data_IF_349164846398
#
_entry.id   IF_349164846398
#
_cell.length_a   1.000
_cell.length_b   1.000
_cell.length_c   1.000
_cell.angle_alpha   90.00
_cell.angle_beta   90.00
_cell.angle_gamma   90.00
#
_symmetry.space_group_name_H-M   'P 1'
#
loop_
_entity.id
_entity.type
_entity.pdbx_description
1 polymer ?
#
# COMPACT_ATOMS: atom_id res chain seq x y z
N UNK A 1 44.38 -11.00 -7.55
CA UNK A 1 43.99 -9.51 -8.57
C UNK A 1 42.60 -9.33 -8.40
N UNK A 2 41.97 -8.59 -7.35
CA UNK A 2 40.59 -8.38 -6.88
C UNK A 2 40.19 -7.36 -8.52
N UNK A 3 39.66 -7.77 -8.76
CA UNK A 3 38.77 -6.95 -10.18
C UNK A 3 37.81 -5.82 -9.51
N UNK A 4 37.99 -4.78 -9.42
CA UNK A 4 37.60 -3.71 -9.08
C UNK A 4 35.81 -3.59 -10.42
N UNK A 5 34.89 -3.94 -9.77
CA UNK A 5 33.98 -3.67 -10.91
C UNK A 5 33.86 -1.80 -11.09
N UNK A 6 34.02 -1.55 -12.20
CA UNK A 6 34.22 0.04 -12.50
C UNK A 6 32.73 0.80 -11.96
N UNK A 7 32.91 1.26 -10.83
CA UNK A 7 31.58 2.14 -10.58
C UNK A 7 31.02 2.84 -11.55
N UNK A 8 29.92 3.06 -12.54
CA UNK A 8 29.38 3.11 -13.59
C UNK A 8 29.13 4.83 -12.75
N UNK A 9 29.49 5.88 -12.89
CA UNK A 9 29.33 7.23 -12.49
C UNK A 9 28.26 7.69 -12.70
N UNK A 10 27.69 8.34 -11.66
CA UNK A 10 26.14 8.47 -11.80
C UNK A 10 25.47 9.58 -12.85
N UNK A 11 26.50 10.47 -13.33
CA UNK A 11 26.30 10.92 -14.80
C UNK A 11 26.08 10.33 -15.87
N UNK A 12 26.82 9.07 -16.20
CA UNK A 12 26.74 8.71 -17.00
C UNK A 12 25.61 7.57 -17.10
N UNK A 13 25.04 7.20 -15.64
CA UNK A 13 23.83 6.30 -15.74
C UNK A 13 22.40 7.12 -16.03
N UNK A 14 22.68 8.37 -15.57
CA UNK A 14 21.30 9.52 -15.19
C UNK A 14 21.60 9.88 -17.27
N UNK A 15 22.53 10.37 -17.34
CA UNK A 15 22.17 9.96 -18.99
C UNK A 15 21.86 8.87 -20.09
N UNK A 16 22.41 8.15 -19.40
CA UNK A 16 21.62 6.51 -20.30
C UNK A 16 19.74 6.41 -19.85
N UNK A 17 19.73 6.57 -18.25
CA UNK A 17 18.20 6.82 -18.17
C UNK A 17 17.34 7.52 -18.84
N UNK A 18 18.11 8.79 -19.02
CA UNK A 18 17.07 10.03 -19.75
C UNK A 18 17.04 9.33 -21.68
N UNK A 19 17.40 8.93 -21.38
CA UNK A 19 17.05 8.36 -23.50
C UNK A 19 16.44 6.50 -23.04
N UNK A 20 16.29 6.27 -22.15
CA UNK A 20 15.27 4.88 -22.01
C UNK A 20 13.68 4.78 -22.05
N UNK A 21 13.23 4.21 -22.69
CA UNK A 21 11.82 4.42 -22.79
C UNK A 21 11.13 3.85 -21.50
N UNK A 22 10.30 4.86 -20.59
CA UNK A 22 10.06 5.05 -19.26
C UNK A 22 9.45 3.62 -18.71
N UNK A 23 9.15 2.31 -20.04
CA UNK A 23 8.15 0.93 -19.67
C UNK A 23 9.45 0.34 -18.94
N UNK A 24 11.12 0.73 -19.16
CA UNK A 24 11.74 0.10 -19.46
C UNK A 24 12.56 0.87 -17.67
N UNK A 25 12.22 1.55 -17.29
CA UNK A 25 13.03 2.22 -16.44
C UNK A 25 12.25 1.87 -14.80
N UNK A 26 10.99 1.52 -15.24
CA UNK A 26 10.18 1.07 -13.47
C UNK A 26 10.52 0.04 -13.14
N UNK A 27 11.16 -1.36 -14.03
CA UNK A 27 11.81 -2.15 -14.08
C UNK A 27 12.59 -1.97 -13.13
N UNK A 28 14.07 -1.76 -14.01
CA UNK A 28 15.23 -1.36 -13.03
C UNK A 28 15.24 -0.47 -11.90
N UNK A 29 14.12 -0.11 -11.32
CA UNK A 29 14.15 0.65 -10.34
C UNK A 29 13.79 -0.27 -9.20
N UNK A 30 13.98 -1.70 -8.96
CA UNK A 30 13.61 -3.01 -8.57
C UNK A 30 14.89 -3.90 -8.44
N UNK A 31 16.03 -3.16 -9.42
CA UNK A 31 16.77 -4.50 -9.21
C UNK A 31 17.89 -3.66 -8.05
N UNK A 32 17.96 -2.73 -7.51
CA UNK A 32 18.51 -2.56 -6.09
C UNK A 32 18.56 -1.23 -5.96
N UNK A 33 18.51 -0.69 -4.51
CA UNK A 33 18.98 0.81 -4.03
C UNK A 33 19.35 1.65 -4.99
N UNK A 34 20.01 1.53 -5.94
CA UNK A 34 20.70 2.47 -6.63
C UNK A 34 20.68 2.56 -7.82
N UNK A 35 19.71 1.19 -8.05
CA UNK A 35 19.05 1.95 -9.26
C UNK A 35 17.95 2.22 -9.05
N UNK A 36 17.24 2.22 -8.14
CA UNK A 36 15.82 3.14 -7.49
C UNK A 36 16.46 4.57 -7.39
N UNK A 37 17.42 4.60 -6.43
CA UNK A 37 18.16 6.06 -6.72
C UNK A 37 18.32 6.94 -8.28
N UNK A 38 18.64 6.05 -8.97
CA UNK A 38 19.14 6.53 -10.34
C UNK A 38 17.68 6.95 -11.06
N UNK A 39 16.82 5.58 -10.92
CA UNK A 39 15.78 6.22 -11.84
C UNK A 39 15.04 7.20 -10.96
N UNK A 40 14.64 7.38 -10.11
CA UNK A 40 14.18 8.65 -9.50
C UNK A 40 14.75 10.11 -9.31
N UNK A 41 16.43 9.94 -9.17
CA UNK A 41 17.14 11.17 -9.34
C UNK A 41 16.96 11.83 -11.35
N UNK A 42 17.27 10.41 -12.16
CA UNK A 42 16.74 11.05 -13.87
C UNK A 42 15.61 11.39 -13.85
N UNK A 43 14.42 10.89 -13.07
CA UNK A 43 12.75 11.84 -13.85
C UNK A 43 12.73 13.11 -12.93
N UNK A 44 13.77 13.74 -12.26
CA UNK A 44 13.39 15.39 -12.09
C UNK A 44 14.26 16.01 -13.38
N UNK A 45 14.55 15.34 -14.42
CA UNK A 45 14.93 16.07 -16.10
C UNK A 45 14.13 16.34 -16.50
N UNK A 46 12.99 15.15 -16.80
CA UNK A 46 12.16 15.51 -17.70
C UNK A 46 11.08 16.20 -17.51
N UNK A 47 11.21 17.67 -17.69
CA UNK A 47 10.46 18.62 -17.87
C UNK A 47 8.90 18.51 -18.85
N UNK A 48 8.52 17.98 -19.08
CA UNK A 48 6.88 17.68 -19.09
C UNK A 48 6.01 16.89 -18.88
N UNK A 49 4.85 16.89 -18.05
CA UNK A 49 4.08 15.54 -17.83
C UNK A 49 2.97 15.70 -19.24
N UNK A 50 3.79 14.38 -20.08
CA UNK A 50 2.69 13.73 -21.15
C UNK A 50 1.75 13.39 -19.85
N UNK A 51 0.39 13.61 -20.24
CA UNK A 51 -0.71 13.07 -19.39
C UNK A 51 -0.31 11.51 -18.93
N UNK A 52 0.26 10.43 -20.07
CA UNK A 52 0.44 9.57 -20.20
C UNK A 52 1.27 8.58 -19.21
N UNK A 53 1.80 9.24 -18.20
CA UNK A 53 2.71 9.11 -16.95
C UNK A 53 1.54 8.45 -16.00
N UNK A 54 0.60 7.61 -16.48
CA UNK A 54 -0.31 7.02 -16.25
C UNK A 54 -0.07 5.96 -15.10
N UNK A 55 -1.32 5.93 -14.16
CA UNK A 55 -1.70 4.55 -13.63
C UNK A 55 -0.56 4.11 -12.56
N UNK A 56 0.50 4.53 -12.29
CA UNK A 56 1.69 3.78 -11.37
C UNK A 56 1.75 4.73 -10.29
N UNK A 57 1.64 5.40 -9.76
CA UNK A 57 1.47 6.71 -8.78
C UNK A 57 0.47 6.69 -7.74
N UNK A 58 -0.59 6.22 -8.67
CA UNK A 58 -1.40 5.63 -7.97
C UNK A 58 -1.68 4.28 -6.77
N UNK A 59 -0.61 4.77 -5.42
CA UNK A 59 -0.21 3.58 -4.57
C UNK A 59 -1.22 4.15 -3.23
N UNK A 60 -2.88 3.69 -3.64
CA UNK A 60 -3.60 3.54 -2.59
C UNK A 60 -3.40 3.02 -1.94
N UNK A 61 -2.16 3.69 -0.75
CA UNK A 61 -2.08 2.47 0.55
C UNK A 61 -3.17 2.04 1.10
N UNK A 62 -4.18 2.76 1.16
CA UNK A 62 -5.30 1.92 1.77
C UNK A 62 -6.02 1.40 0.77
N UNK A 63 -7.04 0.49 1.09
CA UNK A 63 -8.50 0.39 0.55
C UNK A 63 -9.40 0.92 -0.18
N UNK A 64 -9.06 2.04 -0.07
CA UNK A 64 -9.91 3.72 -0.15
C UNK A 64 -9.85 3.75 -1.69
N UNK A 65 -11.14 4.14 -2.36
CA UNK A 65 -11.40 4.64 -3.92
C UNK A 65 -10.64 5.87 -4.07
N UNK A 66 -9.38 6.13 -2.93
CA UNK A 66 -9.00 7.40 -2.59
C UNK A 66 -7.59 6.99 -4.32
N UNK A 67 -7.64 7.82 -5.27
CA UNK A 67 -6.51 7.98 -6.40
C UNK A 67 -5.41 9.23 -5.49
N UNK A 68 -4.33 9.51 -5.47
CA UNK A 68 -3.65 10.99 -5.20
C UNK A 68 -2.56 10.82 -6.26
N UNK A 69 -2.28 12.12 -6.84
CA UNK A 69 -0.85 12.68 -7.02
C UNK A 69 -0.08 13.36 -5.95
N UNK A 70 1.21 13.23 -5.80
CA UNK A 70 2.03 14.31 -4.40
C UNK A 70 3.02 14.48 -5.54
N UNK A 71 3.35 15.92 -5.43
CA UNK A 71 3.90 16.84 -6.18
C UNK A 71 4.81 17.71 -4.74
N UNK A 72 5.91 18.33 -5.35
CA UNK A 72 6.33 19.30 -4.26
C UNK A 72 5.83 20.61 -4.41
N UNK A 73 4.92 20.72 -5.38
CA UNK A 73 4.25 22.27 -5.63
C UNK A 73 2.44 21.90 -5.57
N UNK A 74 2.14 20.82 -5.64
CA UNK A 74 0.76 20.41 -5.37
C UNK A 74 0.61 18.57 -5.39
N UNK A 75 -1.14 18.59 -4.37
CA UNK A 75 -1.20 18.00 -3.99
C UNK A 75 -2.62 17.24 -4.50
N UNK A 76 -3.28 16.46 -4.99
CA UNK A 76 -4.35 16.14 -6.18
C UNK A 76 -4.81 14.63 -5.88
N UNK A 77 -6.01 14.95 -5.72
CA UNK A 77 -6.74 13.52 -5.50
C UNK A 77 -7.92 13.63 -5.53
N UNK A 78 -8.35 12.30 -5.97
CA UNK A 78 -9.87 11.97 -6.14
C UNK A 78 -10.16 10.53 -5.71
N UNK A 79 -11.50 10.87 -4.57
CA UNK A 79 -12.42 9.68 -3.88
C UNK A 79 -13.40 9.52 -4.57
N UNK A 80 -13.91 10.23 -5.93
CA UNK A 80 -15.26 9.95 -6.25
C UNK A 80 -15.35 8.11 -7.12
N UNK A 81 -16.24 7.17 -6.91
CA UNK A 81 -16.17 5.89 -7.56
C UNK A 81 -15.56 5.51 -9.32
N UNK A 82 -15.91 7.08 -9.68
CA UNK A 82 -15.58 6.77 -10.94
C UNK A 82 -14.18 7.91 -11.49
N UNK A 83 -13.60 8.40 -10.40
CA UNK A 83 -12.54 9.71 -10.30
C UNK A 83 -12.88 11.05 -11.60
N UNK A 84 -14.09 10.82 -11.74
CA UNK A 84 -14.18 12.18 -12.95
C UNK A 84 -14.34 13.41 -11.76
N UNK A 85 -14.19 13.46 -10.62
CA UNK A 85 -13.92 15.18 -10.10
C UNK A 85 -12.30 14.48 -9.30
N UNK A 86 -11.61 15.86 -9.82
CA UNK A 86 -10.10 15.95 -9.05
C UNK A 86 -9.90 17.23 -7.84
N UNK A 87 -10.01 16.96 -6.81
CA UNK A 87 -8.84 17.92 -5.81
C UNK A 87 -7.92 18.39 -6.02
N UNK A 88 -7.59 19.50 -6.01
CA UNK A 88 -6.31 20.46 -6.29
C UNK A 88 -6.06 21.26 -5.65
N UNK A 89 -4.86 20.59 -4.32
CA UNK A 89 -4.59 21.78 -3.53
C UNK A 89 -3.01 21.94 -2.92
N UNK A 90 -2.60 22.91 -2.45
CA UNK A 90 -1.49 23.07 -1.99
C UNK A 90 -0.85 21.77 -0.99
N UNK A 91 0.53 21.18 -1.33
CA UNK A 91 0.83 20.11 -1.18
C UNK A 91 1.45 20.40 0.66
N UNK A 92 1.08 19.29 1.25
CA UNK A 92 2.01 19.01 2.43
C UNK A 92 2.67 19.85 2.90
N UNK A 93 3.01 20.23 3.90
CA UNK A 93 3.87 20.88 4.67
C UNK A 93 5.41 20.18 4.75
N UNK A 94 5.53 18.88 4.89
CA UNK A 94 6.25 18.19 4.83
C UNK A 94 6.66 17.13 3.71
N UNK A 95 7.68 17.48 3.12
CA UNK A 95 8.38 16.95 1.44
C UNK A 95 8.69 15.54 1.99
N UNK A 96 8.19 13.96 1.20
CA UNK A 96 7.70 12.88 1.41
C UNK A 96 7.96 12.14 0.26
N UNK A 97 8.64 10.96 0.26
CA UNK A 97 8.56 10.04 -1.07
C UNK A 97 8.09 8.72 0.22
N UNK A 98 6.81 8.22 -1.09
CA UNK A 98 6.61 7.34 -0.42
C UNK A 98 5.24 7.16 0.48
N UNK A 99 4.51 8.25 1.19
CA UNK A 99 3.78 8.20 2.02
C UNK A 99 2.70 7.26 2.27
N UNK A 100 1.80 6.76 3.38
CA UNK A 100 0.57 6.55 3.33
C UNK A 100 -0.44 7.59 2.87
N UNK A 101 -1.21 7.91 2.59
CA UNK A 101 -2.70 8.57 2.19
C UNK A 101 -3.93 7.66 2.42
N UNK A 102 -4.83 8.26 3.19
CA UNK A 102 -6.12 8.04 3.57
C UNK A 102 -7.05 8.95 3.54
N UNK A 103 -8.26 8.41 3.20
CA UNK A 103 -9.63 9.73 3.52
C UNK A 103 -10.26 8.88 5.34
N UNK A 104 -10.36 9.70 5.68
CA UNK A 104 -11.19 9.46 6.63
C UNK A 104 -12.40 10.38 7.39
N UNK A 105 -13.29 9.63 6.99
CA UNK A 105 -14.34 10.54 6.79
C UNK A 105 -14.15 11.90 5.96
N UNK A 106 -14.23 13.51 6.58
CA UNK A 106 -14.00 14.26 5.38
C UNK A 106 -12.64 14.84 5.58
N UNK A 107 -11.59 13.64 6.15
CA UNK A 107 -10.06 14.18 6.42
C UNK A 107 -9.71 13.31 5.49
N UNK A 108 -8.33 14.05 4.48
CA UNK A 108 -7.15 13.25 3.82
C UNK A 108 -6.40 13.57 4.48
N UNK A 109 -5.68 12.08 4.99
CA UNK A 109 -4.11 11.91 5.96
C UNK A 109 -2.94 11.69 5.01
N UNK A 110 -2.22 12.27 5.82
CA UNK A 110 -0.73 11.64 4.99
C UNK A 110 0.07 12.08 6.29
N UNK A 111 0.43 10.11 5.81
CA UNK A 111 1.38 9.86 7.44
C UNK A 111 2.60 9.14 6.91
N UNK A 112 3.61 9.30 7.68
CA UNK A 112 5.02 9.06 7.07
C UNK A 112 5.64 9.14 5.84
N UNK A 113 6.81 8.25 4.88
CA UNK A 113 6.95 8.52 4.13
C UNK A 113 8.76 9.23 4.32
N UNK A 114 9.67 8.62 4.13
CA UNK A 114 10.89 9.82 4.16
C UNK A 114 11.46 10.28 3.11
N UNK A 115 11.84 11.42 3.27
CA UNK A 115 12.59 12.22 2.05
C UNK A 115 13.94 12.43 2.80
N UNK A 116 15.52 11.55 2.03
CA UNK A 116 16.47 11.86 2.40
C UNK A 116 16.99 13.32 2.88
N UNK A 117 16.09 14.42 2.97
CA UNK A 117 16.62 16.09 3.12
C UNK A 117 15.88 16.27 4.17
N UNK A 118 14.41 15.55 4.65
CA UNK A 118 14.08 15.85 5.95
C UNK A 118 14.18 14.42 7.18
N UNK A 119 14.05 15.16 8.37
CA UNK A 119 14.70 14.29 9.63
C UNK A 119 13.22 13.29 9.87
N UNK A 120 12.26 13.50 9.76
CA UNK A 120 10.80 13.25 10.14
C UNK A 120 10.27 12.34 9.61
N UNK A 121 10.58 10.88 9.43
CA UNK A 121 9.81 9.83 8.72
C UNK A 121 8.67 9.71 9.35
N UNK A 122 8.30 10.53 10.73
CA UNK A 122 6.69 10.10 11.11
C UNK A 122 5.89 10.69 11.36
N UNK A 123 6.23 12.09 10.64
CA UNK A 123 5.25 13.46 9.86
C UNK A 123 3.91 12.51 9.92
N UNK A 124 2.88 13.25 10.37
CA UNK A 124 1.28 13.24 10.09
C UNK A 124 1.02 14.74 9.86
N UNK A 125 0.17 14.71 8.63
CA UNK A 125 -0.59 15.91 8.43
C UNK A 125 -1.86 15.45 7.94
N UNK A 126 -3.03 16.51 7.91
CA UNK A 126 -3.91 16.24 7.94
C UNK A 126 -4.98 17.88 7.01
N UNK A 127 -5.63 16.60 5.81
CA UNK A 127 -5.93 18.08 5.10
C UNK A 127 -7.87 17.52 5.51
N UNK A 128 -8.42 19.06 5.73
CA UNK A 128 -9.46 19.33 6.17
C UNK A 128 -10.41 19.92 5.41
N UNK A 129 -11.35 18.94 4.45
CA UNK A 129 -11.74 18.93 3.55
C UNK A 129 -12.91 20.45 3.34
N UNK A 130 -13.20 20.70 4.70
CA UNK A 130 -14.45 21.74 4.72
C UNK A 130 -13.57 22.63 5.07
N UNK A 131 -12.37 22.66 5.71
CA UNK A 131 -11.72 24.16 6.13
C UNK A 131 -10.64 24.32 4.89
N UNK A 132 -10.41 23.16 4.08
CA UNK A 132 -9.68 23.15 2.81
C UNK A 132 -8.05 23.76 3.75
N UNK A 133 -7.62 23.21 4.55
CA UNK A 133 -5.91 23.69 5.04
C UNK A 133 -5.39 22.65 5.55
N UNK A 134 -4.24 22.39 5.15
CA UNK A 134 -3.61 21.32 6.09
C UNK A 134 -3.31 21.74 7.67
N UNK A 135 -3.16 20.62 8.51
CA UNK A 135 -2.71 20.57 9.98
C UNK A 135 -1.87 19.89 9.92
N UNK A 136 -0.81 20.26 10.96
CA UNK A 136 0.42 18.98 11.54
C UNK A 136 -0.68 18.15 12.24
N UNK A 137 0.07 16.95 12.83
CA UNK A 137 -0.41 16.30 13.88
C UNK A 137 0.46 15.48 14.51
N UNK A 138 0.42 14.84 15.68
CA UNK A 138 1.21 14.17 16.30
C UNK A 138 1.59 13.04 15.56
N UNK A 139 2.66 12.86 15.46
CA UNK A 139 4.22 11.61 14.74
C UNK A 139 3.25 10.56 15.06
N UNK A 140 3.68 9.94 13.62
CA UNK A 140 3.07 8.18 13.83
C UNK A 140 3.85 8.04 15.17
N UNK A 141 3.84 6.44 15.88
CA UNK A 141 4.62 5.72 16.72
C UNK A 141 6.00 5.70 16.77
N UNK A 142 6.86 5.57 17.52
CA UNK A 142 8.13 5.94 17.49
C UNK A 142 8.73 4.37 16.72
N UNK A 143 7.80 3.39 17.21
CA UNK A 143 7.84 2.10 16.61
C UNK A 143 8.06 2.03 15.08
N UNK A 144 7.07 2.80 13.92
CA UNK A 144 7.45 3.11 12.81
C UNK A 144 8.23 3.82 12.22
N UNK A 145 9.48 4.08 12.81
CA UNK A 145 10.43 4.22 12.11
C UNK A 145 11.13 4.05 11.10
N UNK A 146 11.42 3.05 11.60
CA UNK A 146 11.99 2.10 10.11
C UNK A 146 11.32 1.13 9.41
N UNK A 147 10.30 1.66 9.55
CA UNK A 147 8.76 0.87 8.23
C UNK A 147 8.13 2.18 8.13
N UNK A 148 7.87 3.65 8.24
CA UNK A 148 7.37 4.69 7.76
C UNK A 148 6.98 4.63 6.29
N UNK A 149 7.43 4.10 5.68
CA UNK A 149 7.12 3.56 4.07
C UNK A 149 6.06 3.22 3.82
N UNK A 150 5.21 3.51 2.86
CA UNK A 150 3.97 2.71 2.17
C UNK A 150 4.21 1.22 1.73
N UNK A 151 5.61 1.01 1.31
CA UNK A 151 5.59 -0.28 0.90
C UNK A 151 5.77 -1.17 1.96
N UNK A 152 6.07 -1.02 3.33
CA UNK A 152 5.78 -1.76 4.41
C UNK A 152 4.85 -1.85 5.54
N UNK A 153 3.93 -0.66 4.79
CA UNK A 153 2.70 -0.93 5.98
C UNK A 153 1.58 -1.28 4.96
N UNK A 154 0.61 -2.05 5.88
CA UNK A 154 -1.18 -1.90 5.31
C UNK A 154 -1.67 -1.20 6.21
N UNK A 155 -2.64 -0.72 5.04
CA UNK A 155 -3.57 0.61 5.62
C UNK A 155 -5.05 0.31 5.05
N UNK A 156 -5.63 0.69 6.65
CA UNK A 156 -7.01 0.20 6.46
C UNK A 156 -7.78 1.87 6.58
N UNK A 157 -9.00 1.89 6.18
CA UNK A 157 -9.84 3.47 6.51
C UNK A 157 -11.02 3.17 7.07
N UNK A 158 -11.78 3.23 7.81
CA UNK A 158 -13.44 3.30 8.41
C UNK A 158 -13.59 4.44 7.85
N UNK A 159 -14.99 5.02 8.06
CA UNK A 159 -15.42 6.20 7.83
C UNK A 159 -14.91 6.94 9.20
N UNK A 160 -14.25 6.99 10.15
CA UNK A 160 -13.93 7.43 11.71
C UNK A 160 -12.27 6.84 11.84
N UNK A 161 -11.87 6.39 11.40
CA UNK A 161 -10.63 5.62 12.07
C UNK A 161 -9.34 5.22 11.18
N UNK A 162 -8.12 5.63 10.87
CA UNK A 162 -7.29 5.02 9.86
C UNK A 162 -6.44 4.15 11.26
N UNK A 163 -6.01 2.97 10.20
CA UNK A 163 -5.76 1.67 10.86
C UNK A 163 -4.11 1.41 9.78
N UNK A 164 -2.95 1.47 10.79
CA UNK A 164 -1.94 1.18 9.94
C UNK A 164 -0.79 -0.02 10.55
N UNK A 165 -0.76 -0.96 9.77
CA UNK A 165 -0.02 -2.03 10.31
C UNK A 165 1.45 -2.43 9.80
N UNK A 166 1.76 -2.48 10.32
CA UNK A 166 3.49 -2.69 9.72
C UNK A 166 3.14 -4.78 9.61
N UNK A 167 3.95 -4.47 8.29
CA UNK A 167 3.17 -6.20 7.41
C UNK A 167 3.75 -7.35 7.97
N UNK A 168 4.70 -7.40 8.75
CA UNK A 168 5.60 -8.95 9.13
C UNK A 168 5.62 -9.02 10.60
N UNK A 169 5.04 -7.69 11.32
CA UNK A 169 5.64 -7.90 12.90
C UNK A 169 3.37 -8.00 12.89
N UNK A 170 3.25 -7.31 12.04
CA UNK A 170 1.58 -6.98 12.50
C UNK A 170 1.09 -5.95 13.93
N UNK A 171 1.80 -5.72 13.92
CA UNK A 171 1.97 -4.00 14.84
C UNK A 171 0.88 -3.55 14.27
N UNK A 172 0.17 -3.51 14.72
CA UNK A 172 -1.22 -2.08 14.55
C UNK A 172 -1.16 -1.06 15.19
N UNK A 173 -1.55 0.20 14.61
CA UNK A 173 -2.38 1.69 15.58
C UNK A 173 -3.33 1.68 14.35
N UNK A 174 -4.32 2.54 15.06
CA UNK A 174 -5.20 2.83 14.80
C UNK A 174 -4.83 4.91 15.32
N UNK A 175 -5.95 5.39 14.29
CA UNK A 175 -5.40 6.90 14.37
C UNK A 175 -6.95 7.74 14.01
N UNK A 176 -7.73 8.23 14.97
CA UNK A 176 -8.70 9.53 15.12
C UNK A 176 -8.71 10.38 14.55
N UNK A 177 -8.39 10.90 13.26
CA UNK A 177 -8.49 12.33 12.95
C UNK A 177 -9.50 13.05 13.54
N UNK A 178 -10.34 13.23 14.09
CA UNK A 178 -11.26 14.44 14.72
C UNK A 178 -10.25 14.40 16.52
N UNK A 179 -9.92 13.46 16.69
CA UNK A 179 -9.10 13.91 18.34
C UNK A 179 -7.83 13.73 18.06
N UNK A 180 -7.40 13.69 16.87
CA UNK A 180 -5.97 13.52 16.50
C UNK A 180 -4.88 12.50 17.32
N UNK A 181 -5.60 11.53 17.89
CA UNK A 181 -5.00 10.56 18.59
C UNK A 181 -4.48 9.23 18.10
N UNK A 182 -3.21 8.91 18.21
CA UNK A 182 -3.02 7.56 18.02
C UNK A 182 -3.65 6.73 19.04
N UNK A 183 -3.90 5.49 18.90
CA UNK A 183 -3.82 4.44 19.46
C UNK A 183 -3.28 2.90 19.69
N UNK A 184 -3.07 2.21 20.23
CA UNK A 184 -2.32 1.07 20.32
C UNK A 184 -0.87 1.11 21.13
N UNK A 185 0.15 0.13 20.55
CA UNK A 185 0.02 -0.90 19.55
C UNK A 185 -0.98 -2.14 19.59
N UNK A 186 -1.66 -2.18 18.77
CA UNK A 186 -2.49 -3.79 18.88
C UNK A 186 -1.38 -5.04 18.02
N UNK A 187 -1.66 -5.83 18.84
CA UNK A 187 -1.18 -6.98 17.75
C UNK A 187 -2.18 -8.27 17.47
N UNK A 188 -2.36 -7.91 16.10
CA UNK A 188 -2.84 -8.72 15.35
C UNK A 188 -2.67 -9.93 14.62
N UNK A 189 -1.32 -10.02 14.99
CA UNK A 189 -0.56 -11.36 14.59
C UNK A 189 -0.33 -12.45 16.25
N UNK A 190 -1.90 -13.09 16.36
CA UNK A 190 -2.26 -13.86 17.21
C UNK A 190 -1.53 -15.37 16.95
N UNK A 191 -1.32 -16.07 15.78
CA UNK A 191 -0.77 -17.14 15.13
C UNK A 191 0.21 -17.05 15.03
N UNK A 192 1.59 -17.70 15.43
CA UNK A 192 3.04 -17.56 15.28
C UNK A 192 3.31 -17.72 13.75
N UNK A 193 2.46 -19.07 13.10
CA UNK A 193 2.59 -19.07 11.85
C UNK A 193 2.44 -18.11 10.48
N UNK A 194 1.67 -16.98 11.03
CA UNK A 194 1.58 -16.22 9.99
C UNK A 194 3.17 -15.19 10.25
N UNK A 195 3.81 -15.54 8.07
CA UNK A 195 5.06 -14.73 8.21
C UNK A 195 4.78 -13.47 7.70
N UNK A 196 3.59 -12.91 7.12
CA UNK A 196 3.03 -11.74 6.01
C UNK A 196 1.83 -11.23 6.60
N UNK A 197 1.22 -10.22 6.52
CA UNK A 197 -0.54 -10.22 6.61
C UNK A 197 -0.76 -8.55 5.79
N UNK A 198 -1.93 -8.17 5.71
CA UNK A 198 -2.48 -7.00 5.35
C UNK A 198 -3.98 -6.82 6.24
N UNK A 199 -3.92 -6.01 6.12
CA UNK A 199 -5.24 -5.27 6.96
C UNK A 199 -5.85 -4.51 5.69
N UNK A 200 -7.26 -4.71 6.03
CA UNK A 200 -8.24 -3.73 4.81
C UNK A 200 -9.58 -3.84 5.82
N UNK A 201 -10.63 -3.32 5.25
CA UNK A 201 -12.49 -3.34 5.53
C UNK A 201 -12.98 -4.13 4.88
N UNK A 202 -14.00 -4.70 5.17
CA UNK A 202 -14.34 -5.82 4.34
C UNK A 202 -16.27 -5.65 5.00
N UNK A 203 -16.92 -4.89 4.43
CA UNK A 203 -18.39 -5.21 4.57
C UNK A 203 -18.21 -4.21 5.52
N UNK A 204 -18.37 -3.51 6.70
CA UNK A 204 -18.09 -2.83 7.76
C UNK A 204 -16.96 -2.79 8.48
N UNK A 205 -16.36 -3.82 8.13
CA UNK A 205 -15.74 -4.32 9.72
C UNK A 205 -13.87 -4.60 9.42
N UNK A 206 -13.07 -4.39 10.20
CA UNK A 206 -11.66 -4.38 10.19
C UNK A 206 -11.39 -5.91 9.69
N UNK A 207 -10.72 -6.37 8.39
CA UNK A 207 -10.34 -7.69 8.48
C UNK A 207 -8.73 -7.82 8.59
N UNK A 208 -7.96 -8.92 8.41
CA UNK A 208 -6.64 -9.16 8.45
C UNK A 208 -6.60 -10.46 7.23
N UNK A 209 -5.76 -10.62 6.08
CA UNK A 209 -5.07 -11.48 5.59
C UNK A 209 -4.19 -12.13 5.94
N UNK A 210 -4.01 -12.99 6.12
CA UNK A 210 -1.98 -13.52 6.64
C UNK A 210 -1.78 -14.75 5.46
N UNK A 211 -0.70 -14.98 5.40
CA UNK A 211 -0.05 -15.79 4.41
C UNK A 211 0.80 -16.48 5.97
N UNK A 212 0.16 -18.00 5.76
CA UNK A 212 0.57 -18.55 6.88
C UNK A 212 1.84 -19.77 6.73
N UNK A 213 2.55 -20.15 7.56
CA UNK A 213 4.53 -20.85 6.80
C UNK A 213 5.41 -20.08 6.73
N UNK A 214 5.83 -20.19 5.11
CA UNK A 214 6.73 -19.10 5.22
C UNK A 214 7.15 -18.92 3.91
N UNK A 215 7.83 -18.10 2.99
CA UNK A 215 7.75 -17.02 1.63
C UNK A 215 7.98 -18.77 0.70
N UNK A 216 8.35 -19.48 0.81
CA UNK A 216 8.79 -20.99 -0.21
C UNK A 216 7.73 -22.02 0.15
N UNK A 217 7.48 -22.14 1.51
CA UNK A 217 5.90 -23.06 1.09
C UNK A 217 5.28 -22.45 2.02
N UNK A 218 4.21 -21.40 1.74
CA UNK A 218 2.51 -20.67 1.83
C UNK A 218 1.75 -22.08 1.98
N UNK A 219 1.11 -22.38 3.57
CA UNK A 219 0.54 -23.89 3.51
C UNK A 219 -1.10 -23.08 3.58
N UNK A 220 -1.36 -21.85 4.01
CA UNK A 220 -2.32 -21.51 4.00
C UNK A 220 -2.50 -19.80 3.73
N UNK A 221 -3.76 -19.19 3.22
CA UNK A 221 -3.89 -17.81 2.88
C UNK A 221 -5.55 -17.83 4.02
N UNK A 222 -5.22 -17.11 5.04
CA UNK A 222 -6.55 -16.81 6.09
C UNK A 222 -6.97 -15.82 6.11
N UNK A 223 -8.11 -15.29 6.48
CA UNK A 223 -9.22 -14.47 6.72
C UNK A 223 -9.21 -14.28 7.80
N UNK A 224 -9.35 -13.26 8.76
CA UNK A 224 -9.81 -13.35 9.98
C UNK A 224 -10.68 -11.69 10.40
N UNK A 225 -11.81 -12.17 10.56
CA UNK A 225 -12.34 -10.73 11.08
C UNK A 225 -11.97 -9.97 12.53
N UNK A 226 -11.74 -8.37 12.23
CA UNK A 226 -11.10 -7.92 13.60
C UNK A 226 -12.29 -7.67 14.83
N UNK A 227 -12.85 -7.98 15.91
CA UNK A 227 -13.87 -7.82 16.63
C UNK A 227 -13.41 -7.26 17.75
N UNK A 228 -14.35 -6.38 18.60
CA UNK A 228 -14.30 -6.18 20.07
C UNK A 228 -13.87 -4.21 20.12
N UNK A 229 -14.47 -4.10 21.28
CA UNK A 229 -13.87 -2.40 21.12
C UNK A 229 -12.25 -2.22 20.91
N UNK A 230 -11.55 -2.52 21.01
CA UNK A 230 -9.85 -2.99 20.79
C UNK A 230 -9.32 -3.77 20.53
N UNK A 231 -10.27 -4.01 19.22
CA UNK A 231 -9.70 -4.99 18.49
C UNK A 231 -9.17 -6.21 18.65
N UNK A 232 -9.84 -6.87 20.22
CA UNK A 232 -8.82 -7.85 21.03
C UNK A 232 -8.79 -9.18 20.06
N UNK A 233 -10.08 -9.31 19.41
CA UNK A 233 -11.09 -10.82 18.93
C UNK A 233 -10.38 -10.67 17.52
N UNK A 234 -10.08 -12.06 17.55
CA UNK A 234 -9.77 -12.02 16.15
C UNK A 234 -10.34 -13.39 15.78
N UNK A 235 -11.88 -13.88 14.64
CA UNK A 235 -12.71 -14.62 14.22
C UNK A 235 -12.07 -14.99 13.35
N UNK A 236 -11.46 -16.51 12.95
CA UNK A 236 -11.11 -16.58 11.68
C UNK A 236 -13.00 -17.19 10.52
N UNK A 237 -12.77 -16.14 9.70
CA UNK A 237 -14.21 -16.42 8.63
C UNK A 237 -13.68 -16.91 7.64
N UNK A 238 -12.60 -17.40 7.06
CA UNK A 238 -12.04 -18.08 5.81
C UNK A 238 -10.87 -18.31 5.50
N UNK A 239 -10.66 -19.35 5.00
CA UNK A 239 -9.71 -20.02 4.26
C UNK A 239 -9.90 -20.15 2.93
N UNK A 240 -8.34 -19.47 2.00
CA UNK A 240 -8.50 -19.95 0.68
C UNK A 240 -7.84 -21.69 0.65
N UNK A 241 -8.78 -21.70 -0.61
CA UNK A 241 -8.63 -23.28 -0.95
C UNK A 241 -7.45 -23.17 -1.50
N UNK A 242 -6.81 -24.63 -1.45
CA UNK A 242 -5.24 -24.91 -2.18
C UNK A 242 -5.25 -24.52 -3.43
N UNK A 243 -5.97 -24.82 -4.52
CA UNK A 243 -5.72 -24.86 -5.50
C UNK A 243 -5.79 -23.16 -5.96
N UNK A 244 -6.54 -22.27 -5.06
CA UNK A 244 -6.12 -20.80 -5.30
C UNK A 244 -5.08 -20.05 -4.77
N UNK A 245 -4.12 -20.76 -3.80
CA UNK A 245 -3.00 -20.54 -3.19
C UNK A 245 -2.16 -20.82 -4.35
N UNK A 246 -2.10 -21.80 -5.04
CA UNK A 246 -1.54 -22.07 -5.65
C UNK A 246 -1.27 -20.99 -7.11
N UNK A 247 -2.46 -20.37 -7.33
CA UNK A 247 -2.58 -19.66 -8.37
C UNK A 247 -2.56 -18.30 -7.76
N UNK A 248 -2.54 -18.01 -6.95
CA UNK A 248 -2.24 -16.87 -6.24
C UNK A 248 -0.40 -16.85 -6.34
N UNK A 249 -0.22 -17.73 -6.46
CA UNK A 249 1.69 -17.63 -6.09
C UNK A 249 2.44 -17.70 -7.69
N UNK A 250 1.37 -18.21 -8.88
CA UNK A 250 1.61 -17.85 -10.18
C UNK A 250 2.99 -19.14 -10.31
N UNK A 251 3.91 -18.27 -11.22
CA UNK A 251 4.62 -18.78 -11.94
C UNK A 251 6.16 -18.85 -11.05
N UNK A 252 6.45 -17.91 -10.22
CA UNK A 252 6.96 -17.86 -8.85
C UNK A 252 6.91 -19.06 -7.84
N UNK A 253 8.12 -19.39 -7.53
CA UNK A 253 8.00 -20.56 -6.67
C UNK A 253 8.52 -19.72 -5.12
N UNK A 254 7.80 -18.86 -5.29
CA UNK A 254 7.60 -18.25 -3.57
C UNK A 254 6.38 -16.74 -3.53
N UNK A 255 5.70 -16.62 -2.02
CA UNK A 255 4.65 -16.35 -2.43
C UNK A 255 5.01 -15.02 -0.93
N UNK A 256 5.43 -13.85 -1.03
CA UNK A 256 6.46 -13.32 -0.15
C UNK A 256 5.51 -12.01 0.25
N UNK A 257 4.29 -11.55 0.03
CA UNK A 257 3.42 -10.80 -0.43
C UNK A 257 2.44 -11.00 -0.94
N UNK A 258 1.53 -10.34 -0.62
CA UNK A 258 -0.22 -10.46 -0.92
C UNK A 258 -0.63 -8.68 -0.78
N UNK A 259 -1.14 -8.01 -1.60
CA UNK A 259 -2.35 -7.06 -1.39
C UNK A 259 -3.73 -7.49 -1.82
N UNK A 260 -4.76 -6.84 -0.75
CA UNK A 260 -5.46 -6.82 -1.11
C UNK A 260 -6.75 -5.58 -1.17
N UNK A 261 -7.87 -5.55 -2.08
CA UNK A 261 -8.78 -4.49 -2.34
C UNK A 261 -10.05 -4.78 -1.97
N UNK A 262 -10.88 -4.14 -1.69
CA UNK A 262 -12.48 -4.30 -1.15
C UNK A 262 -13.15 -3.65 -1.70
N UNK A 263 -14.64 -4.38 -1.83
CA UNK A 263 -15.36 -3.68 -2.92
C UNK A 263 -17.07 -3.64 -2.62
N UNK A 264 -17.88 -3.33 -1.59
CA UNK A 264 -19.00 -4.08 -1.49
C UNK A 264 -18.99 -5.25 -0.59
N UNK A 265 -19.51 -6.30 -1.01
CA UNK A 265 -19.51 -7.87 -0.33
C UNK A 265 -18.21 -8.60 -0.77
N UNK A 266 -17.11 -8.09 -1.43
CA UNK A 266 -16.15 -8.95 -2.57
C UNK A 266 -14.69 -8.23 -1.77
N UNK A 267 -14.38 -9.04 -1.36
CA UNK A 267 -12.62 -9.52 -0.93
C UNK A 267 -11.48 -9.18 -1.58
N UNK A 268 -10.90 -9.12 -2.83
CA UNK A 268 -10.05 -9.02 -3.85
C UNK A 268 -8.17 -9.19 -2.99
N UNK A 269 -7.87 -10.24 -3.19
CA UNK A 269 -6.37 -11.00 -2.78
C UNK A 269 -5.27 -10.85 -4.09
N UNK A 270 -4.41 -10.32 -4.00
CA UNK A 270 -3.21 -10.54 -5.46
C UNK A 270 -1.88 -10.85 -4.98
N UNK A 271 -0.97 -11.54 -5.35
CA UNK A 271 0.08 -11.16 -5.20
C UNK A 271 0.70 -10.33 -6.01
N UNK A 272 1.06 -8.54 -5.64
CA UNK A 272 1.66 -7.29 -6.16
C UNK A 272 3.00 -7.91 -7.56
N UNK A 273 3.12 -9.31 -7.16
CA UNK A 273 4.32 -9.70 -8.40
C UNK A 273 4.19 -10.54 -9.54
N UNK A 274 2.95 -11.13 -9.29
CA UNK A 274 2.11 -11.72 -10.68
C UNK A 274 0.67 -11.11 -10.36
N UNK A 275 0.74 -9.78 -10.49
CA UNK A 275 -0.81 -9.35 -10.86
C UNK A 275 -1.79 -9.99 -11.85
N UNK A 276 -1.43 -10.77 -12.26
CA UNK A 276 -2.45 -11.75 -13.45
C UNK A 276 -3.61 -12.07 -12.90
N UNK A 277 -3.66 -12.87 -11.80
CA UNK A 277 -4.75 -13.73 -10.72
C UNK A 277 -4.92 -12.75 -9.51
N UNK A 278 -6.42 -12.51 -9.65
CA UNK A 278 -7.11 -12.36 -8.55
C UNK A 278 -7.70 -13.15 -7.95
N UNK A 279 -8.03 -13.30 -6.64
CA UNK A 279 -8.34 -14.45 -5.88
C UNK A 279 -9.36 -13.99 -4.68
N UNK A 280 -10.75 -14.12 -5.72
CA UNK A 280 -12.12 -13.39 -4.51
C UNK A 280 -12.80 -13.68 -3.80
N UNK A 281 -13.13 -13.11 -2.43
CA UNK A 281 -13.67 -14.19 -1.56
C UNK A 281 -14.91 -13.08 -1.18
N UNK A 282 -16.07 -13.84 -1.11
CA UNK A 282 -17.36 -12.90 -1.27
C UNK A 282 -18.13 -13.85 -0.25
N UNK A 283 -18.85 -12.54 0.82
CA UNK A 283 -19.33 -13.19 1.90
C UNK A 283 -21.24 -13.31 1.11
N UNK A 284 -21.31 -14.46 1.14
CA UNK A 284 -22.84 -15.08 0.82
C UNK A 284 -24.03 -14.98 1.58
N UNK A 285 -25.35 -14.88 1.23
CA UNK A 285 -26.22 -14.35 2.07
C UNK A 285 -26.37 -15.71 3.42
N UNK A 286 -25.97 -16.08 3.62
CA UNK A 286 -25.62 -17.54 4.90
C UNK A 286 -24.25 -17.19 5.90
N UNK A 287 -23.29 -16.09 5.39
CA UNK A 287 -22.13 -16.21 6.13
C UNK A 287 -21.29 -16.99 5.51
N UNK A 288 -21.56 -18.01 4.49
CA UNK A 288 -20.61 -18.81 3.87
C UNK A 288 -19.82 -17.93 2.87
N UNK A 289 -18.55 -18.24 3.01
CA UNK A 289 -17.55 -17.60 2.29
C UNK A 289 -17.40 -18.66 1.05
N UNK A 290 -17.68 -17.61 -0.81
CA UNK A 290 -17.49 -17.71 -1.56
C UNK A 290 -16.26 -17.69 -2.23
N UNK A 291 -15.42 -18.99 -2.81
CA UNK A 291 -14.38 -18.60 -3.31
C UNK A 291 -14.42 -18.44 -4.90
N UNK A 292 -13.03 -17.15 -5.56
CA UNK A 292 -13.06 -17.43 -7.13
C UNK A 292 -12.02 -17.07 -7.40
N UNK A 293 -11.36 -17.15 -9.14
CA UNK A 293 -10.37 -16.45 -9.54
C UNK A 293 -10.64 -15.73 -10.88
N UNK A 294 -10.14 -14.31 -10.82
CA UNK A 294 -10.19 -13.69 -12.00
C UNK A 294 -8.91 -13.76 -12.62
N UNK A 295 -8.67 -13.60 -13.93
CA UNK A 295 -7.20 -13.11 -14.56
C UNK A 295 -7.64 -11.98 -14.63
N UNK A 296 -6.60 -10.73 -14.69
CA UNK A 296 -6.43 -9.44 -14.20
C UNK A 296 -6.23 -9.03 -15.90
N UNK A 297 -7.87 -8.20 -16.20
CA UNK A 297 -7.85 -7.91 -17.67
C UNK A 297 -6.52 -6.66 -17.95
N UNK A 298 -5.77 -6.08 -16.90
CA UNK A 298 -4.96 -5.06 -17.02
C UNK A 298 -3.81 -5.37 -17.45
N UNK A 299 -3.30 -7.13 -17.39
CA UNK A 299 -2.23 -7.44 -17.80
C UNK A 299 -2.24 -8.67 -18.47
N UNK A 300 -3.34 -9.06 -18.72
CA UNK A 300 -3.60 -10.40 -19.42
C UNK A 300 -3.64 -9.99 -21.01
N UNK A 301 -2.93 -10.10 -21.88
CA UNK A 301 -2.73 -10.22 -23.58
C UNK A 301 -4.36 -10.17 -23.70
N UNK A 302 -5.37 -9.88 -24.79
CA UNK A 302 -6.57 -10.07 -25.60
C UNK A 302 -6.39 -11.27 -26.20
N UNK A 303 -6.99 -12.48 -25.95
CA UNK A 303 -6.87 -13.65 -26.89
C UNK A 303 -7.27 -13.41 -28.54
#
# INVERSE_FOLDING_TARGET
MTTEGADIRGDVLESILSHVPLIHILPASHVSKSWNHAVFSSLRYFSCPKPWLFLHSIRSSSNSTLLYMLSPSKFSFSFDPFHLTWHHVDPPLVWRTDPVVALVGRHVIVAGGACDFEDDPLSVEIYDLDARRWDACDAMPAILKDSAASAWLSVASSSKTLYIMEQVSGVTYSFDPTSRIWSGPLDLRHDENIFFSVIGIFGDNLVLVGLLGNSENVKDVKVWEVKGKSFEILEEIAIMPKELVEKLKGEDASLNSIKISSTGDFLYIYNPREPEELVMCEIGGEGIFRWGSLKNPAVSEPE
#
